data_IF_265006021354
#
_entry.id   IF_265006021354
#
_cell.length_a   1.000
_cell.length_b   1.000
_cell.length_c   1.000
_cell.angle_alpha   90.00
_cell.angle_beta   90.00
_cell.angle_gamma   90.00
#
_symmetry.space_group_name_H-M   'P 1'
#
loop_
_entity.id
_entity.type
_entity.pdbx_description
1 polymer ?
#
# COMPACT_ATOMS: atom_id res chain seq x y z
N UNK A 1 -9.86 -46.02 22.20
CA UNK A 1 -10.69 -45.25 21.28
C UNK A 1 -10.64 -43.47 22.20
N UNK A 2 -9.93 -43.58 23.39
CA UNK A 2 -9.31 -42.30 24.11
C UNK A 2 -8.40 -41.34 23.34
N UNK A 3 -7.30 -42.29 22.78
CA UNK A 3 -6.13 -42.01 22.18
C UNK A 3 -6.29 -41.06 20.76
N UNK A 4 -7.17 -41.82 19.48
CA UNK A 4 -7.59 -41.79 18.81
C UNK A 4 -8.68 -40.56 18.71
N UNK A 5 -9.45 -39.48 19.33
CA UNK A 5 -10.08 -38.51 19.82
C UNK A 5 -9.20 -37.85 19.98
N UNK A 6 -8.13 -37.59 20.70
CA UNK A 6 -7.16 -36.86 21.37
C UNK A 6 -5.98 -36.71 20.13
N UNK A 7 -5.72 -37.45 19.27
CA UNK A 7 -5.33 -37.11 18.03
C UNK A 7 -6.04 -36.19 16.36
N UNK A 8 -6.80 -36.52 16.40
CA UNK A 8 -7.94 -36.17 15.85
C UNK A 8 -7.95 -34.58 16.41
N UNK A 9 -8.36 -34.14 17.47
CA UNK A 9 -8.27 -32.72 18.26
C UNK A 9 -6.78 -32.11 17.79
N UNK A 10 -5.54 -32.75 17.63
CA UNK A 10 -4.38 -31.76 17.35
C UNK A 10 -4.44 -31.72 16.25
N UNK A 11 -4.92 -32.65 15.02
CA UNK A 11 -4.88 -32.64 13.51
C UNK A 11 -6.10 -30.96 13.02
N UNK A 12 -7.24 -30.95 14.03
CA UNK A 12 -8.02 -29.89 13.66
C UNK A 12 -7.02 -28.43 14.32
N UNK A 13 -6.36 -27.90 14.93
CA UNK A 13 -5.65 -27.30 14.95
C UNK A 13 -4.68 -27.05 14.28
N UNK A 14 -4.27 -27.93 13.66
CA UNK A 14 -3.22 -27.37 12.21
C UNK A 14 -3.38 -27.25 11.35
N UNK A 15 -4.63 -27.34 10.82
CA UNK A 15 -5.77 -26.86 9.76
C UNK A 15 -5.85 -25.48 10.02
N UNK A 16 -5.97 -24.83 11.09
CA UNK A 16 -6.53 -23.15 11.42
C UNK A 16 -5.01 -22.46 11.11
N UNK A 17 -3.77 -23.10 10.86
CA UNK A 17 -2.65 -21.97 11.22
C UNK A 17 -2.59 -21.86 9.43
N UNK A 18 -3.28 -22.17 8.33
CA UNK A 18 -2.82 -22.27 6.69
C UNK A 18 -4.39 -21.28 6.22
N UNK A 19 -4.19 -20.15 6.87
CA UNK A 19 -4.67 -18.88 6.43
C UNK A 19 -4.30 -17.23 6.71
N UNK A 20 -3.62 -16.51 6.07
CA UNK A 20 -3.62 -16.22 5.04
C UNK A 20 -2.35 -15.98 4.14
N UNK A 21 -2.66 -16.51 3.22
CA UNK A 21 -1.39 -15.80 1.97
C UNK A 21 -1.96 -14.97 1.56
N UNK A 22 -1.95 -13.47 1.76
CA UNK A 22 -2.48 -12.32 1.54
C UNK A 22 -1.17 -12.17 0.43
N UNK A 23 -1.58 -12.85 -0.94
CA UNK A 23 -0.65 -11.78 -2.02
C UNK A 23 -1.48 -10.97 -2.49
N UNK A 24 -1.83 -9.87 -1.81
CA UNK A 24 -2.23 -8.77 -2.93
C UNK A 24 -1.28 -8.44 -3.86
N UNK A 25 -1.39 -9.14 -4.97
CA UNK A 25 -0.78 -8.36 -6.04
C UNK A 25 -0.73 -6.95 -5.60
N UNK A 26 0.72 -6.17 -5.92
CA UNK A 26 0.49 -4.84 -5.26
C UNK A 26 0.93 -4.40 -6.88
N UNK A 27 -0.64 -4.33 -7.41
CA UNK A 27 -0.65 -3.36 -8.85
C UNK A 27 -0.19 -2.15 -7.95
N UNK A 28 0.77 -2.09 -7.19
CA UNK A 28 1.22 -0.77 -6.55
C UNK A 28 1.44 0.19 -7.64
N UNK A 29 0.57 1.27 -8.58
CA UNK A 29 1.61 2.25 -9.39
C UNK A 29 2.25 3.02 -8.43
N UNK A 30 3.69 2.39 -8.39
CA UNK A 30 4.65 2.70 -8.10
C UNK A 30 4.77 4.14 -9.14
N UNK A 31 3.80 5.45 -9.90
CA UNK A 31 4.27 6.17 -10.37
C UNK A 31 4.77 6.81 -9.05
N UNK A 32 6.31 7.82 -9.58
CA UNK A 32 7.28 7.93 -8.91
C UNK A 32 6.29 9.65 -8.98
N UNK A 33 5.91 9.76 -7.68
CA UNK A 33 5.16 10.95 -7.30
C UNK A 33 6.72 12.14 -7.67
N UNK A 34 7.93 11.77 -8.10
CA UNK A 34 8.90 12.67 -7.90
C UNK A 34 9.24 12.97 -8.90
N UNK A 35 8.96 14.39 -9.43
CA UNK A 35 9.57 14.57 -10.48
C UNK A 35 10.91 15.74 -10.98
N UNK A 36 11.38 15.71 -11.69
CA UNK A 36 12.31 16.60 -12.10
C UNK A 36 11.92 18.26 -12.15
N UNK A 37 11.05 18.59 -12.49
CA UNK A 37 10.18 19.58 -12.53
C UNK A 37 9.26 20.50 -12.00
N UNK A 38 8.99 21.45 -11.30
CA UNK A 38 7.71 22.02 -10.78
C UNK A 38 6.36 21.80 -11.73
N UNK A 39 6.43 22.15 -13.36
CA UNK A 39 5.70 22.31 -14.63
C UNK A 39 5.38 20.70 -14.49
N UNK A 40 6.08 19.37 -14.74
CA UNK A 40 5.66 18.16 -14.76
C UNK A 40 4.92 17.50 -13.59
N UNK A 41 5.42 17.96 -11.99
CA UNK A 41 4.57 17.86 -11.19
C UNK A 41 3.52 18.78 -11.01
N UNK A 42 2.90 19.86 -11.52
CA UNK A 42 1.88 20.68 -11.26
C UNK A 42 1.13 19.70 -12.50
N UNK A 43 1.09 19.43 -13.71
CA UNK A 43 0.35 18.78 -14.33
C UNK A 43 -0.09 17.54 -13.79
N UNK A 44 0.28 16.85 -13.20
CA UNK A 44 0.36 15.16 -12.73
C UNK A 44 -0.35 15.53 -11.34
N UNK A 45 -0.72 17.18 -10.92
CA UNK A 45 -1.01 17.53 -9.87
C UNK A 45 -3.14 16.89 -9.96
N UNK A 46 -3.19 17.06 -11.20
CA UNK A 46 -5.07 17.22 -11.95
C UNK A 46 -5.56 15.63 -11.54
N UNK A 47 -4.40 14.44 -11.69
CA UNK A 47 -4.94 13.52 -11.15
C UNK A 47 -5.33 12.73 -9.59
N UNK A 48 -4.65 13.78 -8.87
CA UNK A 48 -4.83 13.63 -7.26
C UNK A 48 -6.08 14.85 -7.02
N UNK A 49 -6.73 15.42 -8.02
CA UNK A 49 -7.87 16.32 -7.46
C UNK A 49 -7.42 17.56 -6.59
N UNK A 50 -5.74 17.91 -6.65
CA UNK A 50 -5.23 18.97 -6.59
C UNK A 50 -4.30 19.67 -7.35
N UNK A 51 -4.30 20.93 -6.75
CA UNK A 51 -3.27 22.12 -7.79
C UNK A 51 -1.74 21.95 -6.89
N UNK A 52 -1.04 22.52 -7.83
CA UNK A 52 0.52 22.75 -7.71
C UNK A 52 1.26 22.13 -7.29
N UNK A 53 2.10 22.26 -7.00
CA UNK A 53 3.61 21.36 -6.42
C UNK A 53 4.31 21.47 -6.08
N UNK A 54 4.44 20.92 -4.73
CA UNK A 54 5.92 21.94 -3.36
C UNK A 54 7.28 21.05 -3.95
N UNK A 55 8.78 21.49 -3.55
CA UNK A 55 9.88 20.73 -3.49
C UNK A 55 9.79 20.08 -2.34
N UNK A 56 10.62 18.61 -2.34
CA UNK A 56 11.05 17.61 -1.42
C UNK A 56 12.26 17.22 -1.88
N UNK A 57 13.30 17.92 -1.30
CA UNK A 57 15.00 17.79 -1.72
C UNK A 57 15.10 18.25 -3.03
N UNK A 58 15.88 17.62 -4.25
CA UNK A 58 16.21 18.26 -5.50
C UNK A 58 15.09 17.66 -6.53
N UNK A 59 14.07 17.28 -5.71
CA UNK A 59 12.55 16.86 -6.74
C UNK A 59 11.20 17.29 -6.45
N UNK A 60 10.37 17.78 -7.09
CA UNK A 60 9.29 18.35 -7.13
C UNK A 60 7.62 16.92 -6.84
N UNK A 61 7.14 17.40 -5.68
CA UNK A 61 5.71 16.48 -6.27
C UNK A 61 4.58 16.96 -6.37
N UNK A 62 3.51 17.05 -6.55
CA UNK A 62 1.95 16.96 -7.28
C UNK A 62 1.71 17.50 -5.97
N UNK A 63 0.68 18.72 -5.82
CA UNK A 63 -0.05 19.09 -4.65
C UNK A 63 1.13 20.35 -3.62
N UNK A 64 0.40 21.27 -3.61
CA UNK A 64 1.12 22.18 -3.04
C UNK A 64 1.10 22.42 -1.34
N UNK A 65 0.64 21.03 -0.96
CA UNK A 65 0.48 20.72 0.60
C UNK A 65 -0.25 19.70 0.73
N UNK A 66 0.70 18.85 1.37
CA UNK A 66 0.33 17.23 1.96
C UNK A 66 -1.15 17.74 2.87
N UNK A 67 -2.29 17.19 2.04
CA UNK A 67 -3.21 16.93 3.76
C UNK A 67 -3.16 15.97 4.56
N UNK A 68 -2.72 16.02 5.47
CA UNK A 68 -2.82 15.04 6.54
C UNK A 68 -4.49 15.01 7.05
N UNK A 69 -4.97 13.90 6.61
CA UNK A 69 -6.75 13.25 7.48
C UNK A 69 -5.95 13.28 8.49
N UNK A 70 -6.05 14.20 9.22
CA UNK A 70 -6.37 13.78 11.06
C UNK A 70 -7.72 12.59 11.60
#
# INVERSE_FOLDING_TARGET
MKRFLSFLSFLYMMILTLGCSNKQAEKQIKMPMLFDTKEQAEKEAHKFDCEGAHQMGDKWMPCNMHKHNQ
#
